data_IF_190438997229
#
_entry.id   IF_190438997229
#
_cell.length_a   1.000
_cell.length_b   1.000
_cell.length_c   1.000
_cell.angle_alpha   90.00
_cell.angle_beta   90.00
_cell.angle_gamma   90.00
#
_symmetry.space_group_name_H-M   'P 1'
#
loop_
_entity.id
_entity.type
_entity.pdbx_description
1 polymer ?
#
# COMPACT_ATOMS: atom_id res chain seq x y z
N UNK A 1 -2.22 -5.56 29.09
CA UNK A 1 -1.73 -4.22 28.28
C UNK A 1 -0.62 -4.88 27.52
N UNK A 2 -0.64 -5.33 25.88
CA UNK A 2 0.60 -6.01 25.28
C UNK A 2 1.41 -4.38 25.26
N UNK A 3 2.59 -4.92 25.34
CA UNK A 3 3.88 -3.35 24.97
C UNK A 3 4.52 -4.38 23.81
N UNK A 4 4.48 -3.29 22.94
CA UNK A 4 4.76 -3.78 21.46
C UNK A 4 6.22 -2.83 21.65
N UNK A 5 7.62 -3.43 21.08
CA UNK A 5 8.70 -2.66 21.21
C UNK A 5 9.09 -3.33 19.72
N UNK A 6 8.49 -1.83 19.31
CA UNK A 6 9.31 -1.21 18.09
C UNK A 6 10.41 -0.54 17.77
N UNK A 7 11.95 -0.80 16.64
CA UNK A 7 12.79 -0.27 16.36
C UNK A 7 12.37 0.48 14.76
N UNK A 8 12.78 1.23 14.77
CA UNK A 8 13.02 2.21 13.80
C UNK A 8 14.45 2.29 12.94
N UNK A 9 14.44 1.98 11.83
CA UNK A 9 15.87 1.81 11.28
C UNK A 9 16.58 1.98 10.35
N UNK A 10 17.46 2.81 9.52
CA UNK A 10 17.30 3.37 8.48
C UNK A 10 16.95 1.93 7.33
N UNK A 11 16.64 2.22 5.86
CA UNK A 11 15.90 1.39 4.63
C UNK A 11 17.01 0.18 4.45
N UNK A 12 18.19 0.97 4.31
CA UNK A 12 19.24 0.10 3.54
C UNK A 12 19.97 -1.00 4.36
N UNK A 13 19.70 -0.71 6.28
CA UNK A 13 20.64 -2.30 7.10
C UNK A 13 19.63 -3.17 6.94
N UNK A 14 18.17 -3.34 6.25
CA UNK A 14 17.90 -4.40 5.77
C UNK A 14 18.60 -5.45 5.31
N UNK A 15 19.46 -5.34 4.80
CA UNK A 15 20.67 -6.56 4.05
C UNK A 15 21.23 -6.65 5.46
N UNK A 16 21.73 -5.49 6.03
CA UNK A 16 22.73 -6.24 7.64
C UNK A 16 21.72 -7.25 8.21
N UNK A 17 20.84 -6.99 8.73
CA UNK A 17 20.13 -7.21 9.27
C UNK A 17 19.82 -8.70 9.50
N UNK A 18 19.21 -8.53 8.18
CA UNK A 18 18.70 -9.81 7.48
C UNK A 18 19.39 -11.26 7.74
N UNK A 19 20.76 -11.06 7.81
CA UNK A 19 21.56 -12.53 8.18
C UNK A 19 21.48 -12.89 9.77
N UNK A 20 21.11 -11.70 10.68
CA UNK A 20 21.15 -11.75 12.01
C UNK A 20 19.35 -12.77 12.41
N UNK A 21 18.88 -12.18 11.47
CA UNK A 21 16.91 -12.71 11.19
C UNK A 21 17.31 -14.50 10.78
N UNK A 22 17.91 -14.24 10.20
CA UNK A 22 17.78 -16.10 9.18
C UNK A 22 18.80 -16.68 10.44
N UNK A 23 19.93 -16.34 11.10
CA UNK A 23 20.50 -16.95 12.28
C UNK A 23 19.99 -17.24 13.41
N UNK A 24 18.92 -16.38 13.83
CA UNK A 24 18.11 -16.56 15.24
C UNK A 24 17.04 -16.98 15.21
N UNK A 25 15.73 -16.95 13.76
CA UNK A 25 14.60 -17.23 13.58
C UNK A 25 14.94 -18.68 13.27
N UNK A 26 13.50 -19.21 13.31
CA UNK A 26 13.34 -20.84 13.01
C UNK A 26 13.36 -21.04 11.24
N UNK A 27 11.84 -19.94 11.20
CA UNK A 27 12.01 -19.69 9.62
C UNK A 27 11.55 -18.22 9.54
N UNK A 28 11.57 -18.19 7.72
CA UNK A 28 11.31 -16.45 7.75
C UNK A 28 10.73 -16.90 6.56
N UNK A 29 9.27 -15.93 6.94
CA UNK A 29 8.24 -15.77 5.60
C UNK A 29 8.22 -14.75 4.70
N UNK A 30 8.34 -15.27 3.61
CA UNK A 30 8.22 -13.88 2.36
C UNK A 30 7.33 -14.20 1.60
N UNK A 31 6.37 -13.02 1.41
CA UNK A 31 5.61 -13.39 0.37
C UNK A 31 6.29 -13.64 -1.38
N UNK A 32 5.33 -14.61 -1.94
CA UNK A 32 5.55 -14.45 -3.09
C UNK A 32 6.12 -13.93 -4.26
N UNK A 33 5.73 -12.35 -4.11
CA UNK A 33 5.97 -11.23 -4.97
C UNK A 33 7.23 -10.95 -4.09
N UNK A 34 8.01 -10.82 -3.25
CA UNK A 34 9.23 -10.55 -2.66
C UNK A 34 10.19 -10.28 -3.68
N UNK A 35 11.54 -9.25 -3.90
CA UNK A 35 11.85 -9.40 -4.07
C UNK A 35 13.79 -10.43 -4.49
N UNK A 36 14.10 -11.13 -5.61
CA UNK A 36 15.05 -11.95 -5.55
C UNK A 36 15.93 -12.11 -4.76
N UNK A 37 16.59 -10.84 -4.58
CA UNK A 37 18.01 -10.84 -3.11
C UNK A 37 17.47 -11.18 -2.11
N UNK A 38 15.84 -10.85 -1.37
CA UNK A 38 15.80 -11.22 -0.18
C UNK A 38 15.51 -13.02 0.36
N UNK A 39 14.98 -13.52 -1.14
CA UNK A 39 15.12 -14.97 -1.36
C UNK A 39 16.03 -15.37 -1.27
N UNK A 40 16.83 -15.03 -2.11
CA UNK A 40 18.65 -15.31 -1.94
C UNK A 40 19.36 -15.70 -0.81
N UNK A 41 18.92 -14.87 -0.16
CA UNK A 41 19.88 -14.50 1.23
C UNK A 41 19.53 -15.73 2.42
N UNK A 42 18.04 -16.24 2.05
CA UNK A 42 17.34 -17.54 3.34
C UNK A 42 17.42 -18.63 2.55
N UNK A 43 17.90 -19.59 3.79
CA UNK A 43 18.29 -20.55 3.20
C UNK A 43 17.02 -21.75 2.89
N UNK A 44 16.91 -22.08 1.82
CA UNK A 44 15.52 -23.19 1.46
C UNK A 44 14.61 -23.73 2.29
N UNK A 45 15.43 -24.44 3.50
CA UNK A 45 15.16 -25.43 4.50
C UNK A 45 14.52 -24.05 5.50
N UNK A 46 14.95 -22.89 5.43
CA UNK A 46 14.66 -21.60 6.37
C UNK A 46 13.32 -20.78 5.78
N UNK A 47 13.04 -21.22 4.58
CA UNK A 47 12.11 -20.13 3.95
C UNK A 47 10.76 -20.70 3.78
N UNK A 48 9.88 -19.70 4.17
CA UNK A 48 8.12 -20.13 4.38
C UNK A 48 7.80 -19.25 3.31
N UNK A 49 6.93 -19.44 2.18
CA UNK A 49 6.11 -18.37 1.36
C UNK A 49 5.02 -18.64 1.25
N UNK A 50 4.29 -17.89 0.75
CA UNK A 50 2.73 -17.73 0.59
C UNK A 50 1.89 -16.33 0.51
N UNK A 51 0.63 -16.02 0.81
CA UNK A 51 0.15 -14.65 0.76
C UNK A 51 0.83 -14.22 2.20
N UNK A 52 1.22 -12.85 2.31
CA UNK A 52 0.82 -12.18 3.75
C UNK A 52 -0.27 -12.60 4.43
N UNK A 53 -0.18 -12.47 5.66
CA UNK A 53 -1.52 -12.52 6.36
C UNK A 53 -2.40 -11.35 6.25
N UNK A 54 -1.58 -10.56 6.56
CA UNK A 54 -1.68 -8.80 6.30
C UNK A 54 -2.41 -8.65 5.10
N UNK A 55 -2.42 -9.29 4.18
CA UNK A 55 -3.07 -9.06 2.51
C UNK A 55 -4.41 -9.70 3.73
N UNK A 56 -5.16 -10.76 4.00
CA UNK A 56 -6.00 -11.21 3.73
C UNK A 56 -6.87 -10.17 5.22
N UNK A 57 -6.01 -9.74 6.47
CA UNK A 57 -6.79 -8.95 7.22
C UNK A 57 -6.96 -7.25 6.25
N UNK A 58 -6.10 -7.05 5.71
CA UNK A 58 -6.48 -5.13 4.78
C UNK A 58 -7.60 -5.99 4.13
N UNK A 59 -8.14 -7.31 3.32
CA UNK A 59 -9.16 -7.56 2.74
C UNK A 59 -10.47 -6.78 3.21
N UNK A 60 -10.55 -7.37 4.40
CA UNK A 60 -11.99 -7.22 5.45
C UNK A 60 -11.79 -6.23 6.10
N UNK A 61 -12.14 -4.77 5.41
CA UNK A 61 -12.48 -3.26 6.06
C UNK A 61 -13.28 -3.79 7.26
N UNK A 62 -12.76 -2.91 7.94
CA UNK A 62 -13.76 -2.88 9.57
C UNK A 62 -14.54 -1.24 9.50
N UNK A 63 -15.64 -1.21 10.11
CA UNK A 63 -16.54 -0.26 9.80
C UNK A 63 -15.96 0.97 9.69
N UNK A 64 -15.19 1.58 10.39
CA UNK A 64 -14.60 2.82 10.56
C UNK A 64 -13.79 2.95 9.08
N UNK A 65 -13.14 1.87 8.39
CA UNK A 65 -12.29 2.13 7.10
C UNK A 65 -13.74 1.89 6.03
N UNK A 66 -14.35 1.37 6.45
CA UNK A 66 -15.71 1.62 5.36
C UNK A 66 -16.41 2.77 4.87
N UNK A 67 -16.74 3.71 6.39
CA UNK A 67 -17.47 4.79 6.66
C UNK A 67 -16.35 5.43 5.98
N UNK A 68 -15.27 5.85 6.40
CA UNK A 68 -13.81 6.15 5.54
C UNK A 68 -14.21 6.20 3.85
N UNK A 69 -13.97 5.15 3.26
CA UNK A 69 -13.91 4.80 2.26
C UNK A 69 -15.22 5.34 2.03
N UNK A 70 -16.59 4.85 2.20
CA UNK A 70 -18.23 5.96 1.70
C UNK A 70 -17.74 7.52 1.25
N UNK A 71 -17.12 8.20 2.64
CA UNK A 71 -17.20 9.83 2.50
C UNK A 71 -16.24 10.02 1.95
N UNK A 72 -15.17 9.37 1.14
CA UNK A 72 -14.09 9.61 0.14
C UNK A 72 -14.78 9.06 -1.43
N UNK A 73 -15.78 8.36 -1.67
CA UNK A 73 -16.38 7.99 -2.63
C UNK A 73 -17.46 9.52 -2.71
N UNK A 74 -18.03 9.95 -2.09
CA UNK A 74 -19.20 10.97 -2.08
C UNK A 74 -18.26 12.12 -2.62
N UNK A 75 -17.15 12.33 -1.47
CA UNK A 75 -15.92 13.44 -2.32
C UNK A 75 -15.76 13.31 -4.01
N UNK A 76 -15.40 12.33 -4.28
CA UNK A 76 -14.97 11.78 -5.12
C UNK A 76 -16.28 12.34 -6.60
N UNK A 77 -17.52 11.88 -6.30
CA UNK A 77 -18.32 12.02 -6.90
C UNK A 77 -19.07 13.52 -7.19
N UNK A 78 -18.68 14.35 -6.20
CA UNK A 78 -18.82 15.89 -6.21
C UNK A 78 -18.05 16.19 -7.17
N UNK A 79 -16.42 15.79 -7.48
CA UNK A 79 -15.38 16.28 -8.33
C UNK A 79 -16.01 16.16 -9.21
N UNK A 80 -16.50 14.92 -9.75
CA UNK A 80 -17.32 14.33 -10.72
C UNK A 80 -18.21 15.25 -11.90
N UNK A 81 -19.08 15.17 -10.88
CA UNK A 81 -20.41 15.95 -11.11
C UNK A 81 -19.97 17.62 -11.89
N UNK A 82 -18.91 18.25 -11.23
CA UNK A 82 -18.49 19.17 -11.41
C UNK A 82 -17.65 19.55 -12.34
N UNK A 83 -16.81 18.24 -12.99
CA UNK A 83 -16.21 18.25 -13.57
C UNK A 83 -16.65 17.90 -15.38
N UNK A 84 -18.20 17.25 -14.99
CA UNK A 84 -18.49 16.74 -16.06
C UNK A 84 -19.74 18.14 -16.67
N UNK A 85 -20.26 18.98 -15.50
CA UNK A 85 -21.04 19.63 -15.65
C UNK A 85 -20.35 21.05 -16.16
N UNK A 86 -19.34 21.44 -15.93
CA UNK A 86 -17.87 22.22 -16.51
C UNK A 86 -17.82 21.80 -18.15
N UNK A 87 -17.60 20.73 -18.47
CA UNK A 87 -17.43 19.70 -19.81
C UNK A 87 -18.66 20.24 -20.87
N UNK A 88 -19.71 20.03 -20.67
CA UNK A 88 -21.15 20.11 -20.87
C UNK A 88 -21.38 21.60 -21.14
N UNK A 89 -20.62 22.45 -19.98
CA UNK A 89 -20.48 24.05 -20.07
C UNK A 89 -19.84 24.61 -21.30
N UNK A 90 -18.65 23.69 -21.88
CA UNK A 90 -17.37 24.60 -21.98
C UNK A 90 -16.73 23.99 -23.53
N UNK A 91 -17.92 23.21 -24.08
CA UNK A 91 -17.42 22.75 -25.31
C UNK A 91 -17.94 22.90 -26.00
N UNK A 92 -18.56 24.17 -26.33
CA UNK A 92 -18.81 25.18 -26.80
C UNK A 92 -17.85 26.30 -27.86
N UNK A 93 -16.48 26.36 -26.89
CA UNK A 93 -15.40 27.16 -27.03
C UNK A 93 -13.71 26.13 -26.96
N UNK A 94 -13.03 26.09 -28.59
CA UNK A 94 -12.06 25.35 -28.40
C UNK A 94 -10.92 25.05 -27.26
N UNK A 95 -10.67 23.95 -27.46
CA UNK A 95 -9.06 24.09 -26.63
C UNK A 95 -9.15 23.63 -24.95
N UNK A 96 -7.89 22.69 -25.22
CA UNK A 96 -7.43 22.13 -23.63
C UNK A 96 -7.77 21.41 -22.50
N UNK A 97 -8.04 19.99 -22.68
CA UNK A 97 -8.21 18.97 -22.06
C UNK A 97 -6.83 18.74 -21.37
N UNK A 98 -5.78 19.43 -20.89
CA UNK A 98 -4.68 19.58 -19.88
C UNK A 98 -4.69 20.76 -18.98
N UNK A 99 -4.64 20.12 -17.82
CA UNK A 99 -4.09 21.10 -16.24
C UNK A 99 -5.69 21.57 -15.32
N UNK A 100 -6.37 20.56 -15.43
CA UNK A 100 -7.42 20.81 -13.90
C UNK A 100 -5.87 20.23 -12.97
N UNK A 101 -5.04 21.48 -12.59
CA UNK A 101 -4.47 21.32 -11.60
C UNK A 101 -4.99 21.86 -9.76
N UNK A 102 -5.52 20.62 -9.50
CA UNK A 102 -6.04 20.58 -8.45
C UNK A 102 -5.38 21.63 -7.69
N UNK A 103 -5.17 23.53 -7.50
CA UNK A 103 -4.85 23.94 -6.33
C UNK A 103 -5.52 24.01 -4.99
N UNK A 104 -4.62 23.09 -4.52
CA UNK A 104 -4.62 22.50 -2.80
C UNK A 104 -4.86 24.01 -1.92
#
# INVERSE_FOLDING_TARGET
MLTFHFRIKPYDLVWTDLPEFVRTGKCLYLPEEANFLLYAWVPPLKLLTGPSPVKDLKAYKNSAEAKGMRNSQIKDALVWVRLVHRIEKGVSSSFDVEVLQLKR
#
